data_IF_723954155946
#
_entry.id   IF_723954155946
#
_cell.length_a   1.000
_cell.length_b   1.000
_cell.length_c   1.000
_cell.angle_alpha   90.00
_cell.angle_beta   90.00
_cell.angle_gamma   90.00
#
_symmetry.space_group_name_H-M   'P 1'
#
loop_
_entity.id
_entity.type
_entity.pdbx_description
1 polymer ?
#
# COMPACT_ATOMS: atom_id res chain seq x y z
N UNK A 1 -18.91 -15.79 -15.17
CA UNK A 1 -18.69 -14.97 -14.22
C UNK A 1 -17.23 -13.96 -13.89
N UNK A 2 -18.18 -13.16 -13.41
CA UNK A 2 -16.88 -12.17 -12.92
C UNK A 2 -16.24 -12.19 -11.61
N UNK A 3 -15.00 -13.10 -11.52
CA UNK A 3 -14.13 -13.18 -10.70
C UNK A 3 -13.87 -11.69 -10.09
N UNK A 4 -14.57 -11.02 -9.12
CA UNK A 4 -14.33 -9.78 -8.63
C UNK A 4 -12.24 -9.87 -8.19
N UNK A 5 -11.09 -9.59 -8.72
CA UNK A 5 -10.04 -9.93 -8.93
C UNK A 5 -9.51 -9.02 -7.88
N UNK A 6 -9.81 -8.06 -6.47
CA UNK A 6 -9.84 -7.05 -6.05
C UNK A 6 -8.57 -7.82 -5.12
N UNK A 7 -7.12 -8.81 -5.66
CA UNK A 7 -7.27 -9.35 -4.52
C UNK A 7 -6.01 -8.45 -3.30
N UNK A 8 -5.08 -7.10 -4.33
CA UNK A 8 -4.71 -6.47 -3.54
C UNK A 8 -4.73 -5.05 -3.26
N UNK A 9 -4.65 -4.19 -2.52
CA UNK A 9 -4.93 -2.73 -2.42
C UNK A 9 -3.91 -2.19 -1.29
N UNK A 10 -3.77 -1.34 -1.86
CA UNK A 10 -3.33 0.07 -1.10
C UNK A 10 -3.50 1.19 -0.10
N UNK A 11 -3.44 0.71 1.23
CA UNK A 11 -3.82 1.89 2.41
C UNK A 11 -2.72 2.68 2.71
N UNK A 12 -3.66 3.57 3.58
CA UNK A 12 -2.64 4.66 4.28
C UNK A 12 -2.53 3.49 5.32
N UNK A 13 -2.03 3.32 6.37
CA UNK A 13 -1.66 2.79 7.33
C UNK A 13 -2.18 3.48 8.98
N UNK A 14 -1.78 5.24 8.22
CA UNK A 14 -2.04 6.41 9.32
C UNK A 14 -3.55 6.33 9.90
N UNK A 15 -3.97 6.14 8.16
CA UNK A 15 -5.45 7.00 8.24
C UNK A 15 -6.52 5.71 7.67
N UNK A 16 -6.07 4.68 7.70
CA UNK A 16 -6.44 3.60 7.39
C UNK A 16 -7.46 3.50 6.50
N UNK A 17 -7.43 4.47 5.16
CA UNK A 17 -7.96 4.53 4.08
C UNK A 17 -7.11 4.16 2.93
N UNK A 18 -8.48 3.56 2.07
CA UNK A 18 -7.64 2.67 0.89
C UNK A 18 -7.73 4.41 0.05
N UNK A 19 -6.50 3.86 -1.21
CA UNK A 19 -5.56 5.00 -1.86
C UNK A 19 -6.24 4.66 -3.24
N UNK A 20 -5.98 3.13 -3.26
CA UNK A 20 -6.04 2.51 -4.40
C UNK A 20 -6.23 1.01 -4.63
N UNK A 21 -7.10 0.12 -5.07
CA UNK A 21 -8.04 -0.93 -5.05
C UNK A 21 -7.70 -1.53 -6.42
N UNK A 22 -8.27 -2.72 -6.66
CA UNK A 22 -8.43 -3.57 -7.72
C UNK A 22 -7.14 -4.00 -8.49
N UNK A 23 -6.12 -3.91 -7.07
CA UNK A 23 -4.74 -4.79 -8.16
C UNK A 23 -4.85 -6.55 -7.88
N UNK A 24 -4.94 -6.98 -9.71
CA UNK A 24 -4.97 -8.36 -9.32
C UNK A 24 -4.13 -8.96 -8.56
N UNK A 25 -2.42 -8.52 -8.89
CA UNK A 25 -1.02 -8.59 -8.64
C UNK A 25 -0.57 -8.00 -7.56
N UNK A 26 0.51 -8.64 -6.82
CA UNK A 26 0.99 -7.95 -5.47
C UNK A 26 2.52 -6.94 -6.03
N UNK A 27 2.84 -7.30 -7.27
CA UNK A 27 3.72 -6.51 -7.99
C UNK A 27 2.84 -5.13 -8.08
N UNK A 28 1.99 -5.19 -8.94
CA UNK A 28 1.52 -3.75 -9.21
C UNK A 28 1.02 -3.30 -8.09
N UNK A 29 0.75 -3.36 -7.25
CA UNK A 29 0.37 -2.82 -5.83
C UNK A 29 1.79 -2.56 -5.07
N UNK A 30 2.51 -3.48 -5.33
CA UNK A 30 4.35 -2.40 -5.08
C UNK A 30 4.53 -1.73 -5.69
N UNK A 31 4.58 -1.83 -6.85
CA UNK A 31 4.86 -0.32 -7.68
C UNK A 31 4.57 0.60 -7.34
N UNK A 32 2.70 0.84 -7.19
CA UNK A 32 2.07 2.00 -6.74
C UNK A 32 2.23 2.23 -5.19
N UNK A 33 2.56 1.59 -4.32
CA UNK A 33 2.82 1.71 -3.03
C UNK A 33 4.25 2.43 -2.85
N UNK A 34 5.19 2.07 -3.78
CA UNK A 34 6.60 2.63 -3.91
C UNK A 34 6.37 4.15 -4.73
N UNK A 35 5.08 4.81 -5.51
CA UNK A 35 5.48 5.88 -6.19
C UNK A 35 5.13 6.68 -4.86
N UNK A 36 3.89 6.49 -4.03
CA UNK A 36 3.30 7.22 -3.21
C UNK A 36 4.65 7.29 -2.15
N UNK A 37 5.23 6.49 -1.57
CA UNK A 37 5.94 6.59 -0.86
C UNK A 37 7.36 7.61 -1.18
N UNK A 38 7.67 7.68 -2.50
CA UNK A 38 9.14 8.06 -3.11
C UNK A 38 8.63 9.85 -2.74
N UNK A 39 7.76 10.60 -2.36
CA UNK A 39 7.79 12.00 -2.60
C UNK A 39 8.15 12.09 -1.17
N UNK A 40 7.52 10.97 -0.17
CA UNK A 40 7.64 10.93 1.15
C UNK A 40 9.07 11.14 1.35
N UNK A 41 9.49 9.75 1.87
CA UNK A 41 10.98 9.71 2.07
C UNK A 41 12.00 11.06 0.87
N UNK A 42 11.63 11.41 0.28
CA UNK A 42 12.16 12.35 -0.48
C UNK A 42 12.08 13.82 0.29
N UNK A 43 10.69 13.72 1.05
CA UNK A 43 10.66 15.22 2.02
C UNK A 43 11.80 14.41 3.27
N UNK A 44 11.64 13.25 4.09
CA UNK A 44 12.18 12.85 4.97
C UNK A 44 13.79 13.27 4.96
N UNK A 45 14.91 13.03 3.48
CA UNK A 45 15.40 13.23 3.70
C UNK A 45 16.32 14.74 3.78
N UNK A 46 15.58 15.27 3.92
CA UNK A 46 15.68 17.47 3.71
C UNK A 46 15.46 17.84 4.91
N UNK A 47 14.08 17.53 5.99
CA UNK A 47 14.02 18.44 7.02
C UNK A 47 14.13 17.47 8.29
N UNK A 48 13.68 15.93 8.47
CA UNK A 48 13.59 15.30 9.46
C UNK A 48 14.01 14.08 9.14
N UNK A 49 15.48 13.68 9.47
CA UNK A 49 15.09 12.18 9.38
C UNK A 49 14.52 11.24 10.24
N UNK A 50 13.17 10.06 9.59
CA UNK A 50 12.35 9.56 10.20
C UNK A 50 13.65 8.35 11.12
N UNK A 51 13.09 8.59 12.34
CA UNK A 51 13.56 7.08 13.06
C UNK A 51 13.39 6.22 12.46
N UNK A 52 14.53 5.40 12.59
CA UNK A 52 14.64 3.96 11.91
C UNK A 52 13.62 3.08 11.79
N UNK A 53 12.41 3.50 12.57
CA UNK A 53 11.34 2.57 12.81
C UNK A 53 9.93 3.31 12.25
N UNK A 54 10.06 4.20 11.19
CA UNK A 54 8.82 5.47 10.72
C UNK A 54 8.89 4.33 9.17
N UNK A 55 7.46 3.59 9.94
CA UNK A 55 6.78 2.44 8.54
C UNK A 55 6.75 3.38 7.90
N UNK A 56 7.08 3.39 6.58
CA UNK A 56 6.22 4.23 4.97
C UNK A 56 5.19 3.95 5.16
N UNK A 57 3.87 4.88 4.91
CA UNK A 57 2.82 5.28 5.64
C UNK A 57 1.93 4.45 4.69
N UNK A 58 2.29 4.30 3.25
CA UNK A 58 1.62 3.22 2.35
C UNK A 58 1.64 2.20 2.37
N UNK A 59 0.65 1.07 2.78
CA UNK A 59 1.50 -0.39 3.08
C UNK A 59 0.45 -1.16 1.90
N UNK A 60 0.48 -2.18 1.30
CA UNK A 60 -0.36 -3.04 0.70
C UNK A 60 -0.97 -3.94 1.69
N UNK A 61 -2.10 -4.13 1.65
CA UNK A 61 -3.06 -5.01 2.34
C UNK A 61 -3.61 -6.04 1.18
N UNK A 62 -4.19 -7.73 1.48
CA UNK A 62 -4.98 -7.92 1.09
C UNK A 62 -6.24 -7.52 0.43
N UNK A 63 -7.21 -7.44 -0.13
CA UNK A 63 -8.74 -6.93 -0.18
C UNK A 63 -9.65 -8.34 0.50
N UNK A 64 -10.72 -7.48 0.62
CA UNK A 64 -11.89 -8.29 1.55
C UNK A 64 -11.76 -9.60 0.99
N UNK A 65 -11.81 -9.48 -0.77
CA UNK A 65 -12.25 -10.94 -0.98
C UNK A 65 -11.09 -12.28 -1.70
N UNK A 66 -9.72 -11.36 -0.57
CA UNK A 66 -8.92 -12.42 -0.57
C UNK A 66 -9.21 -13.34 0.34
N UNK A 67 -9.81 -14.59 -0.33
CA UNK A 67 -10.55 -16.09 0.59
C UNK A 67 -9.19 -16.16 1.62
N UNK A 68 -9.79 -16.16 2.61
CA UNK A 68 -8.98 -16.79 3.75
C UNK A 68 -9.13 -18.39 3.60
N UNK A 69 -9.00 -19.04 3.14
CA UNK A 69 -9.16 -20.40 3.14
C UNK A 69 -8.57 -20.41 5.22
N UNK A 70 -9.84 -21.27 5.50
CA UNK A 70 -9.58 -21.43 6.97
C UNK A 70 -9.10 -23.03 7.28
#
# INVERSE_FOLDING_TARGET
MKTNKELFIVKNNKTNKIIEGGFEDKKSAKEKRNELNKPLMEKYTKTNKPKKDSMPPYIIKMGKDHIHYD
#
